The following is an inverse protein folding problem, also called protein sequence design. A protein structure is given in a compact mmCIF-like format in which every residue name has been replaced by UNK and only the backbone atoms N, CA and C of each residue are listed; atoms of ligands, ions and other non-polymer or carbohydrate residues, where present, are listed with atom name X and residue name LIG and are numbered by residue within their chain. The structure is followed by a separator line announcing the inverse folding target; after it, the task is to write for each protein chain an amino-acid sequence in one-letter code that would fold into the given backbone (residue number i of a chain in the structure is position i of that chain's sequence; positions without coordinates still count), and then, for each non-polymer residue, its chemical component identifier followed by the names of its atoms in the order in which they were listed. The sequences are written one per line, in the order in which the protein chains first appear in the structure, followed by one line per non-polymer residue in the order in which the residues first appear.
data_IF_865315190095
#
_entry.id   IF_865315190095
#
_cell.length_a   1.000
_cell.length_b   1.000
_cell.length_c   1.000
_cell.angle_alpha   90.00
_cell.angle_beta   90.00
_cell.angle_gamma   90.00
#
_symmetry.space_group_name_H-M   'P 1'
#
loop_
_entity.id
_entity.type
_entity.pdbx_description
1 polymer ?
#
# COMPACT_ATOMS: atom_id res chain seq x y z
N UNK A 1 -8.18 -15.24 5.03
CA UNK A 1 -6.88 -15.94 4.86
C UNK A 1 -6.87 -17.42 5.86
N UNK A 2 -6.25 -18.14 5.24
CA UNK A 2 -6.11 -19.39 6.06
C UNK A 2 -4.97 -19.97 6.28
N UNK A 3 -4.37 -20.39 7.72
CA UNK A 3 -3.75 -21.02 7.93
C UNK A 3 -3.26 -22.47 7.73
N UNK A 4 -2.08 -22.81 7.64
CA UNK A 4 -2.44 -24.27 7.43
C UNK A 4 -0.99 -25.10 7.25
N UNK A 5 -0.64 -26.25 7.81
CA UNK A 5 0.68 -26.39 7.05
C UNK A 5 0.31 -28.12 6.24
N UNK A 6 0.87 -28.28 5.34
CA UNK A 6 1.15 -29.50 4.77
C UNK A 6 2.09 -31.07 5.79
N UNK A 7 1.19 -32.09 5.70
CA UNK A 7 1.71 -33.34 5.67
C UNK A 7 2.60 -33.91 4.87
N UNK A 8 3.71 -34.46 5.42
CA UNK A 8 4.20 -35.40 4.83
C UNK A 8 3.98 -36.53 3.71
N UNK A 9 2.81 -36.77 3.53
CA UNK A 9 2.11 -37.94 2.47
C UNK A 9 1.64 -37.96 1.44
N UNK A 10 2.21 -36.65 0.69
CA UNK A 10 1.29 -36.16 -0.52
C UNK A 10 2.43 -36.17 -1.69
N UNK A 11 2.61 -37.39 -2.96
CA UNK A 11 3.67 -37.76 -3.90
C UNK A 11 3.66 -36.75 -5.01
N UNK A 12 2.60 -35.46 -5.00
CA UNK A 12 2.77 -34.24 -6.02
C UNK A 12 3.08 -33.08 -5.19
N UNK A 13 4.03 -33.59 -4.36
CA UNK A 13 4.54 -31.88 -3.98
C UNK A 13 5.78 -31.61 -4.28
N UNK A 14 6.40 -31.74 -5.04
CA UNK A 14 7.92 -31.71 -5.01
C UNK A 14 8.43 -30.00 -4.78
N UNK A 15 7.70 -29.54 -4.92
CA UNK A 15 8.00 -27.89 -4.77
C UNK A 15 7.41 -27.12 -3.16
N UNK A 16 6.38 -28.04 -2.64
CA UNK A 16 5.75 -27.63 -2.00
C UNK A 16 6.32 -27.63 -0.15
N UNK A 17 7.07 -26.84 0.57
CA UNK A 17 7.49 -26.88 1.65
C UNK A 17 6.69 -27.50 2.79
N UNK A 18 7.21 -28.57 2.95
CA UNK A 18 6.36 -29.84 3.97
C UNK A 18 7.12 -28.93 5.96
N UNK A 19 6.16 -28.43 6.30
CA UNK A 19 6.55 -28.83 7.90
C UNK A 19 6.42 -27.48 7.60
N UNK A 20 6.38 -26.47 6.93
CA UNK A 20 6.21 -24.90 7.22
C UNK A 20 4.90 -24.38 7.13
N UNK A 21 4.35 -23.49 8.12
CA UNK A 21 3.54 -22.86 7.94
C UNK A 21 3.16 -22.32 6.50
N UNK A 22 2.19 -22.25 6.12
CA UNK A 22 1.83 -20.88 5.17
C UNK A 22 -0.22 -20.64 5.25
N UNK A 23 -0.02 -19.53 4.37
CA UNK A 23 -1.60 -19.14 4.18
C UNK A 23 -1.95 -19.36 2.22
N UNK A 24 -3.31 -19.16 2.90
CA UNK A 24 -4.36 -19.17 1.58
C UNK A 24 -4.73 -17.83 1.51
N UNK A 25 -4.32 -17.39 0.44
CA UNK A 25 -4.94 -15.76 0.12
C UNK A 25 -5.99 -16.01 -0.93
N UNK A 26 -7.23 -15.81 -0.98
CA UNK A 26 -8.84 -15.48 -1.93
C UNK A 26 -8.43 -14.32 -2.59
N UNK A 27 -8.52 -14.22 -3.39
CA UNK A 27 -9.17 -12.94 -4.49
C UNK A 27 -10.14 -12.73 -5.03
N UNK A 28 -11.18 -11.51 -4.39
CA UNK A 28 -12.78 -11.52 -4.79
C UNK A 28 -12.98 -10.08 -6.28
N UNK A 29 -13.97 -10.37 -6.36
CA UNK A 29 -14.15 -9.07 -7.33
C UNK A 29 -13.70 -9.45 -8.69
N UNK A 30 -14.50 -8.56 -9.81
CA UNK A 30 -14.22 -8.78 -11.45
C UNK A 30 -12.82 -8.86 -11.59
N UNK A 31 -11.98 -8.72 -10.80
CA UNK A 31 -10.40 -8.49 -11.27
C UNK A 31 -9.34 -9.58 -10.33
N UNK A 32 -10.10 -10.40 -9.63
CA UNK A 32 -9.60 -11.44 -8.68
C UNK A 32 -8.54 -11.98 -9.02
N UNK A 33 -8.59 -12.69 -10.44
CA UNK A 33 -7.54 -13.53 -11.07
C UNK A 33 -6.12 -11.99 -11.50
N UNK A 34 -6.72 -11.03 -12.19
CA UNK A 34 -5.83 -10.42 -12.63
C UNK A 34 -4.70 -9.68 -11.46
N UNK A 35 -5.29 -9.51 -10.03
CA UNK A 35 -4.37 -9.31 -8.60
C UNK A 35 -4.07 -10.36 -8.24
N UNK A 36 -4.42 -11.49 -8.45
CA UNK A 36 -3.32 -12.30 -7.78
C UNK A 36 -2.51 -13.13 -8.52
N UNK A 37 -2.73 -12.89 -10.12
CA UNK A 37 -1.42 -13.34 -11.11
C UNK A 37 -0.12 -12.45 -10.46
N UNK A 38 -0.21 -10.69 -10.46
CA UNK A 38 0.55 -10.16 -10.22
C UNK A 38 1.03 -9.69 -8.96
N UNK A 39 0.78 -10.16 -8.17
CA UNK A 39 0.33 -10.20 -6.04
C UNK A 39 1.62 -11.67 -6.44
N UNK A 40 1.13 -12.20 -7.10
CA UNK A 40 2.30 -14.08 -7.06
C UNK A 40 3.87 -13.80 -8.18
N UNK A 41 3.32 -12.81 -9.35
CA UNK A 41 4.92 -12.47 -9.87
C UNK A 41 5.55 -11.65 -9.37
N UNK A 42 5.13 -10.25 -8.42
CA UNK A 42 5.93 -9.65 -7.75
C UNK A 42 6.43 -10.03 -6.05
N UNK A 43 5.60 -10.85 -5.60
CA UNK A 43 6.47 -11.68 -4.65
C UNK A 43 7.97 -13.03 -5.26
N UNK A 44 7.56 -13.69 -6.00
CA UNK A 44 8.87 -13.83 -6.93
C UNK A 44 9.87 -13.22 -7.04
N UNK A 45 9.71 -12.17 -7.76
CA UNK A 45 10.85 -11.51 -7.96
C UNK A 45 11.51 -10.49 -6.74
N UNK A 46 10.73 -10.64 -6.01
CA UNK A 46 11.02 -10.07 -4.29
C UNK A 46 12.18 -11.09 -3.91
N UNK A 47 11.18 -12.54 -3.83
CA UNK A 47 12.31 -13.49 -3.36
C UNK A 47 13.49 -14.08 -3.93
N UNK A 48 13.57 -13.64 -5.36
CA UNK A 48 14.65 -13.82 -6.12
C UNK A 48 15.93 -12.93 -5.54
N UNK A 49 15.24 -11.83 -5.24
CA UNK A 49 15.84 -10.33 -4.49
C UNK A 49 16.15 -10.69 -2.91
N UNK A 50 16.34 -11.67 -2.96
CA UNK A 50 15.93 -11.49 -0.86
C UNK A 50 15.60 -10.69 -0.26
N UNK A 51 14.13 -9.89 -0.84
CA UNK A 51 13.52 -8.90 0.00
C UNK A 51 12.78 -9.67 0.98
N UNK A 52 12.17 -8.98 1.94
CA UNK A 52 11.56 -9.50 3.23
C UNK A 52 10.23 -9.37 2.83
N UNK A 53 9.59 -10.47 1.55
CA UNK A 53 8.34 -10.93 1.33
C UNK A 53 7.66 -12.59 1.31
N UNK A 54 6.44 -12.38 1.50
CA UNK A 54 6.21 -14.05 1.74
C UNK A 54 6.69 -14.43 0.12
N UNK A 55 7.06 -15.42 0.32
CA UNK A 55 7.27 -16.32 -0.64
C UNK A 55 6.49 -16.89 -1.22
N UNK A 56 5.62 -17.10 -2.84
CA UNK A 56 4.62 -17.63 -3.36
C UNK A 56 4.93 -18.81 -4.08
N UNK A 57 3.93 -19.77 -4.06
CA UNK A 57 4.14 -21.56 -4.19
C UNK A 57 3.79 -21.43 -5.10
N UNK A 58 2.10 -21.58 -5.18
CA UNK A 58 0.95 -21.47 -5.98
C UNK A 58 -0.01 -20.55 -6.43
N UNK A 59 0.20 -20.27 -7.54
CA UNK A 59 -1.15 -18.76 -7.65
C UNK A 59 -2.28 -19.81 -8.53
N UNK A 60 -3.52 -20.12 -8.25
CA UNK A 60 -4.90 -20.69 -9.15
C UNK A 60 -5.78 -19.66 -9.47
N UNK A 61 -5.86 -19.65 -10.54
CA UNK A 61 -6.98 -18.74 -11.88
C UNK A 61 -8.25 -18.99 -11.22
N UNK A 62 -8.28 -20.31 -11.19
CA UNK A 62 -9.27 -20.68 -11.82
C UNK A 62 -10.85 -20.86 -10.37
N UNK A 63 -11.95 -20.36 -10.63
CA UNK A 63 -12.53 -20.83 -9.36
C UNK A 63 -13.02 -21.94 -9.02
N UNK A 64 -12.68 -23.05 -10.13
CA UNK A 64 -12.96 -24.28 -9.86
C UNK A 64 -12.62 -24.89 -8.57
N UNK A 65 -11.74 -25.00 -7.93
CA UNK A 65 -10.93 -25.79 -7.02
C UNK A 65 -11.41 -25.42 -5.85
N UNK A 66 -11.25 -23.95 -5.31
CA UNK A 66 -12.17 -23.57 -3.64
C UNK A 66 -13.14 -22.25 -4.05
N UNK A 67 -13.67 -22.39 -4.90
CA UNK A 67 -14.74 -21.00 -5.51
C UNK A 67 -14.54 -19.35 -5.57
N UNK A 68 -12.99 -19.42 -5.80
CA UNK A 68 -12.17 -18.34 -6.11
C UNK A 68 -11.07 -18.30 -6.25
N UNK A 69 -10.09 -17.39 -7.14
CA UNK A 69 -8.97 -17.86 -7.36
C UNK A 69 -8.20 -17.29 -6.03
N UNK A 70 -6.88 -18.02 -6.03
CA UNK A 70 -6.27 -18.15 -4.42
C UNK A 70 -4.69 -18.14 -4.62
N UNK A 71 -4.26 -17.91 -3.85
CA UNK A 71 -2.32 -17.83 -3.71
C UNK A 71 -2.32 -18.56 -2.33
N UNK A 72 -1.20 -19.58 -2.50
CA UNK A 72 -0.40 -20.39 -1.53
C UNK A 72 0.84 -19.96 -1.40
N UNK A 73 1.08 -19.18 -0.25
CA UNK A 73 2.42 -18.63 0.13
C UNK A 73 2.95 -18.66 1.52
N UNK A 74 4.20 -18.20 1.76
CA UNK A 74 4.95 -18.58 3.13
C UNK A 74 4.08 -17.67 4.31
N UNK A 75 3.45 -18.45 5.28
CA UNK A 75 3.15 -17.61 6.33
C UNK A 75 4.61 -16.32 7.36
N UNK A 76 4.44 -15.03 7.36
CA UNK A 76 5.46 -14.77 7.28
C UNK A 76 5.23 -14.59 9.08
N UNK A 77 6.60 -14.98 10.08
CA UNK A 77 6.47 -14.75 11.31
C UNK A 77 6.95 -13.87 11.90
N UNK A 78 6.18 -13.18 12.95
CA UNK A 78 6.63 -11.73 13.96
C UNK A 78 5.12 -11.36 14.02
N UNK A 79 4.51 -10.21 14.45
CA UNK A 79 3.63 -9.45 14.60
C UNK A 79 3.87 -8.33 13.47
N UNK A 80 2.59 -7.73 13.73
CA UNK A 80 2.58 -6.58 12.64
C UNK A 80 3.22 -5.33 12.89
N UNK A 81 4.14 -4.44 12.51
CA UNK A 81 4.64 -3.36 13.12
C UNK A 81 3.82 -2.56 14.06
N UNK A 82 2.65 -2.28 13.44
CA UNK A 82 1.22 -1.80 14.58
C UNK A 82 0.16 -2.48 14.91
N UNK A 83 0.32 -2.90 16.05
CA UNK A 83 -1.12 -3.73 16.74
C UNK A 83 -1.75 -3.24 17.63
N UNK A 84 -2.84 -3.52 17.65
CA UNK A 84 -3.75 -2.61 18.70
C UNK A 84 -4.24 -3.55 20.04
N UNK A 85 -3.31 -4.39 19.83
CA UNK A 85 -3.59 -5.46 21.27
C UNK A 85 -3.03 -5.17 22.93
N UNK A 86 -2.19 -3.86 22.98
CA UNK A 86 -2.01 -3.20 24.22
C UNK A 86 -1.07 -2.14 23.98
N UNK A 87 -1.00 -0.54 24.03
CA UNK A 87 -0.81 0.63 23.79
C UNK A 87 1.31 0.03 24.66
N UNK A 88 1.38 -0.41 25.86
CA UNK A 88 2.68 -0.63 25.99
C UNK A 88 3.91 -1.18 24.66
N UNK A 89 2.92 -2.41 24.70
CA UNK A 89 3.45 -3.48 23.53
C UNK A 89 3.22 -2.69 22.22
N UNK A 90 2.41 -2.40 21.75
CA UNK A 90 2.58 -1.40 20.44
C UNK A 90 2.93 -0.39 20.30
N UNK A 91 3.39 0.40 21.07
CA UNK A 91 4.84 1.50 21.43
C UNK A 91 5.65 0.67 21.86
N UNK A 92 5.99 -0.43 22.00
CA UNK A 92 7.87 -0.99 22.15
C UNK A 92 7.53 -1.39 20.71
N UNK A 93 6.75 -2.01 19.75
CA UNK A 93 7.43 -2.69 18.96
C UNK A 93 7.52 -1.94 17.67
N UNK A 94 6.66 -0.65 17.83
CA UNK A 94 6.54 0.59 16.90
C UNK A 94 7.73 1.08 17.28
N UNK A 95 8.30 1.94 18.35
CA UNK A 95 9.50 2.37 18.66
C UNK A 95 10.61 1.71 17.84
N UNK A 96 11.02 0.42 18.59
CA UNK A 96 11.92 -0.94 17.87
C UNK A 96 11.75 -0.51 16.30
N UNK A 97 10.52 -0.96 15.91
CA UNK A 97 10.97 -1.54 14.59
C UNK A 97 10.51 -0.42 13.45
N UNK A 98 10.50 0.62 13.88
CA UNK A 98 10.16 1.98 12.88
C UNK A 98 11.68 2.30 11.78
N UNK A 99 12.54 2.09 12.42
CA UNK A 99 13.86 2.21 11.36
C UNK A 99 14.00 1.15 10.83
N UNK A 100 13.67 0.17 11.19
CA UNK A 100 13.67 -1.25 10.09
C UNK A 100 12.55 -1.44 9.29
N UNK A 101 11.53 -0.43 9.08
CA UNK A 101 10.22 0.01 8.94
C UNK A 101 10.63 0.87 7.48
N UNK A 102 11.39 1.75 7.92
CA UNK A 102 11.85 2.76 6.84
C UNK A 102 13.10 2.27 6.17
N UNK A 103 13.94 1.31 6.69
CA UNK A 103 15.13 0.94 5.77
C UNK A 103 14.55 -0.32 5.16
N UNK A 104 13.49 -0.56 5.14
CA UNK A 104 13.10 -1.60 4.33
C UNK A 104 12.22 -1.21 2.99
N UNK A 105 11.77 0.13 3.05
CA UNK A 105 11.45 0.95 2.16
C UNK A 105 12.14 1.21 1.24
N UNK A 106 13.21 1.94 1.96
CA UNK A 106 14.64 2.55 1.09
C UNK A 106 15.46 1.72 0.31
N UNK A 107 15.32 0.44 0.75
CA UNK A 107 15.85 -1.12 0.09
C UNK A 107 14.76 -1.59 -0.62
N UNK A 108 13.51 -1.56 -0.70
CA UNK A 108 12.93 -1.64 -1.92
C UNK A 108 13.01 -1.10 -3.36
N UNK A 109 12.88 0.58 -2.84
CA UNK A 109 13.31 1.69 -3.79
C UNK A 109 14.71 1.67 -4.27
N UNK A 110 15.96 0.40 -3.83
CA UNK A 110 16.78 0.60 -3.66
C UNK A 110 17.44 -0.59 -4.81
N UNK A 111 16.16 -1.79 -4.81
CA UNK A 111 16.53 -3.07 -5.35
C UNK A 111 16.48 -2.80 -6.89
N UNK A 112 17.77 -2.71 -6.90
CA UNK A 112 18.07 -2.92 -9.05
C UNK A 112 17.81 -3.85 -9.94
N UNK A 113 16.69 -3.24 -10.12
CA UNK A 113 16.25 -3.56 -11.01
C UNK A 113 16.38 -3.00 -12.69
N UNK A 114 17.43 -2.92 -12.56
CA UNK A 114 18.41 -2.77 -14.14
C UNK A 114 18.48 -3.47 -15.24
N UNK A 115 17.52 -4.53 -14.78
CA UNK A 115 16.80 -5.63 -15.81
C UNK A 115 15.56 -4.78 -16.08
N UNK A 116 15.18 -3.71 -17.04
CA UNK A 116 13.64 -3.62 -17.55
C UNK A 116 12.99 -4.26 -17.95
N UNK A 117 13.73 -5.79 -18.47
CA UNK A 117 13.30 -7.12 -19.05
C UNK A 117 12.47 -7.32 -17.77
N UNK A 118 12.85 -7.62 -16.33
CA UNK A 118 12.29 -7.86 -15.04
C UNK A 118 10.77 -7.07 -14.92
N UNK A 119 11.64 -5.59 -15.15
CA UNK A 119 10.14 -4.50 -14.62
C UNK A 119 9.32 -4.77 -16.08
N UNK A 120 9.39 -5.04 -16.99
CA UNK A 120 8.14 -4.92 -17.85
C UNK A 120 7.15 -6.43 -18.28
N UNK A 121 8.18 -7.46 -16.85
CA UNK A 121 7.29 -8.60 -16.66
C UNK A 121 6.24 -8.13 -15.81
N UNK A 122 6.08 -7.70 -14.68
CA UNK A 122 5.31 -7.08 -13.78
C UNK A 122 4.25 -6.64 -14.16
N UNK A 123 2.99 -6.64 -14.00
CA UNK A 123 1.85 -6.31 -14.85
C UNK A 123 1.25 -5.19 -13.48
N UNK A 124 1.35 -4.18 -14.44
CA UNK A 124 0.65 -2.77 -13.91
C UNK A 124 -0.37 -2.84 -13.12
N UNK A 125 -0.28 -2.45 -12.00
CA UNK A 125 -1.54 -1.96 -10.91
C UNK A 125 -2.41 -0.58 -11.24
N UNK A 126 -3.17 -0.22 -11.05
CA UNK A 126 -4.55 0.78 -11.51
C UNK A 126 -4.73 0.92 -13.00
N UNK A 127 -4.85 -0.11 -13.59
CA UNK A 127 -5.13 -0.14 -14.51
C UNK A 127 -6.90 -0.69 -14.93
N UNK A 128 -7.25 0.76 -14.76
CA UNK A 128 -9.06 0.18 -15.06
C UNK A 128 -9.55 -0.14 -16.62
N UNK A 129 -8.88 -0.03 -17.41
CA UNK A 129 -9.33 0.16 -18.49
C UNK A 129 -7.73 -0.27 -19.98
N UNK A 130 -8.10 -0.75 -20.83
CA UNK A 130 -7.05 -1.47 -22.10
C UNK A 130 -6.06 0.07 -22.70
N UNK A 131 -7.16 1.28 -22.18
CA UNK A 131 -6.22 2.41 -22.20
C UNK A 131 -4.88 3.17 -21.34
N UNK A 132 -5.34 2.24 -20.25
CA UNK A 132 -4.26 2.47 -19.20
C UNK A 132 -2.75 2.19 -19.11
N UNK A 133 -2.50 0.66 -20.46
CA UNK A 133 -1.62 0.11 -20.15
C UNK A 133 -0.52 1.06 -21.24
N UNK A 134 1.04 0.54 -20.34
CA UNK A 134 2.15 1.22 -20.67
C UNK A 134 2.25 2.83 -20.35
N UNK A 135 0.86 3.53 -19.54
CA UNK A 135 1.34 4.73 -19.06
C UNK A 135 2.50 4.73 -17.93
N UNK A 136 2.83 5.82 -17.96
CA UNK A 136 3.32 5.73 -16.25
C UNK A 136 2.70 6.30 -15.42
N UNK A 137 3.19 5.17 -14.00
CA UNK A 137 2.68 5.40 -12.85
C UNK A 137 1.64 6.51 -12.88
N UNK A 138 2.19 7.90 -12.54
CA UNK A 138 1.62 9.09 -12.21
C UNK A 138 0.58 9.13 -12.85
N UNK A 139 0.70 8.93 -14.49
CA UNK A 139 -0.76 9.29 -15.11
C UNK A 139 -1.87 8.07 -15.12
N UNK A 140 -1.67 7.40 -14.83
CA UNK A 140 -3.15 6.07 -14.66
C UNK A 140 -3.11 6.35 -13.20
N UNK A 141 -2.60 6.91 -11.80
CA UNK A 141 -2.85 7.46 -10.56
C UNK A 141 -3.46 8.92 -10.79
N UNK A 142 -3.74 9.89 -12.01
CA UNK A 142 -4.50 10.87 -12.34
C UNK A 142 -5.54 10.44 -13.65
N UNK A 143 -5.83 9.23 -13.51
CA UNK A 143 -7.02 8.81 -14.73
C UNK A 143 -7.96 8.10 -13.74
N UNK A 144 -7.71 7.17 -12.68
CA UNK A 144 -8.26 6.60 -11.45
C UNK A 144 -8.75 8.22 -10.64
N UNK A 145 -7.81 8.54 -10.30
CA UNK A 145 -8.61 10.09 -9.72
C UNK A 145 -9.48 10.66 -10.28
N UNK A 146 -9.66 10.91 -11.77
CA UNK A 146 -10.29 11.49 -12.80
C UNK A 146 -12.09 10.46 -12.76
N UNK A 147 -11.80 9.30 -13.25
CA UNK A 147 -12.39 8.14 -13.02
C UNK A 147 -13.33 8.01 -11.74
N UNK A 148 -12.95 8.18 -10.42
CA UNK A 148 -13.26 8.23 -9.24
C UNK A 148 -14.29 9.78 -8.91
N UNK A 149 -13.90 10.99 -9.34
CA UNK A 149 -14.33 11.98 -9.42
C UNK A 149 -15.81 12.29 -10.38
N UNK A 150 -15.58 11.32 -11.18
CA UNK A 150 -16.68 11.29 -12.80
C UNK A 150 -18.08 10.37 -11.73
N UNK A 151 -17.49 9.40 -11.17
CA UNK A 151 -18.31 7.99 -11.01
C UNK A 151 -18.74 8.00 -9.04
N UNK A 152 -18.37 9.05 -8.60
CA UNK A 152 -18.63 9.09 -7.33
C UNK A 152 -19.47 11.08 -7.09
N UNK A 153 -19.44 11.47 -8.22
CA UNK A 153 -19.77 12.62 -8.25
C UNK A 153 -18.90 13.83 -6.94
N UNK A 154 -17.79 13.64 -7.41
CA UNK A 154 -17.14 14.40 -6.30
C UNK A 154 -16.76 15.60 -6.83
N UNK A 155 -16.83 16.69 -6.90
CA UNK A 155 -16.68 18.06 -7.81
C UNK A 155 -15.41 19.13 -7.39
N UNK A 156 -15.99 18.47 -5.95
CA UNK A 156 -15.13 19.52 -4.59
C UNK A 156 -13.40 19.09 -4.53
N UNK A 157 -13.00 18.06 -5.66
CA UNK A 157 -11.30 17.28 -5.96
C UNK A 157 -11.46 18.06 -7.40
N UNK A 158 -12.14 18.61 -7.97
CA UNK A 158 -11.65 18.70 -9.83
C UNK A 158 -10.52 19.76 -10.28
N UNK A 159 -10.60 20.67 -9.05
CA UNK A 159 -9.73 21.91 -9.02
C UNK A 159 -7.89 21.19 -8.53
N UNK A 160 -8.29 20.38 -7.26
CA UNK A 160 -6.86 20.00 -6.54
C UNK A 160 -6.70 18.91 -8.14
N UNK A 161 -7.49 18.08 -8.95
CA UNK A 161 -6.46 17.46 -9.55
C UNK A 161 -5.92 18.34 -11.15
N UNK A 162 -6.60 19.34 -11.10
CA UNK A 162 -6.61 20.13 -12.64
C UNK A 162 -4.75 21.21 -11.94
N UNK A 163 -4.98 21.30 -10.81
CA UNK A 163 -3.73 22.31 -9.94
C UNK A 163 -2.25 21.01 -10.07
N UNK A 164 -2.74 19.69 -10.00
CA UNK A 164 -2.01 18.69 -9.52
C UNK A 164 -1.13 18.41 -11.16
N UNK A 165 -2.54 17.77 -12.14
CA UNK A 165 -1.81 17.80 -13.18
C UNK A 165 -0.86 18.60 -14.35
N UNK A 166 -0.96 20.05 -13.66
CA UNK A 166 -0.65 21.51 -14.27
C UNK A 166 0.72 21.37 -14.13
N UNK A 167 1.17 20.97 -12.40
CA UNK A 167 2.82 20.88 -11.98
C UNK A 167 3.24 19.55 -12.22
N UNK A 168 2.22 18.47 -13.01
CA UNK A 168 2.98 17.39 -13.19
C UNK A 168 4.25 17.49 -13.94
N UNK A 169 4.29 18.11 -15.47
CA UNK A 169 5.74 18.36 -16.18
C UNK A 169 7.06 19.03 -15.20
N UNK A 170 6.72 19.88 -14.56
CA UNK A 170 8.27 20.13 -13.83
C UNK A 170 8.73 19.01 -12.79
N UNK A 171 8.53 18.09 -12.68
CA UNK A 171 8.46 16.73 -11.90
C UNK A 171 8.72 15.69 -13.13
N UNK A 172 9.86 15.64 -13.47
CA UNK A 172 10.76 14.21 -14.58
C UNK A 172 10.56 13.33 -14.03
N UNK A 173 10.42 12.15 -14.18
CA UNK A 173 9.99 11.11 -13.52
C UNK A 173 11.76 10.50 -12.98
N UNK A 174 11.92 10.54 -11.56
CA UNK A 174 13.21 9.37 -11.43
C UNK A 174 12.83 8.24 -11.67
N UNK A 175 14.30 7.62 -11.97
CA UNK A 175 14.38 6.35 -12.09
C UNK A 175 13.50 5.38 -11.70
N UNK A 176 12.78 4.59 -12.76
CA UNK A 176 11.97 3.64 -11.79
C UNK A 176 12.20 2.86 -11.20
N UNK A 177 11.57 2.37 -9.96
CA UNK A 177 11.68 1.51 -9.14
C UNK A 177 10.65 0.28 -8.74
N UNK A 178 10.96 -0.35 -8.44
CA UNK A 178 9.73 -1.41 -7.28
C UNK A 178 9.17 -0.58 -6.63
N UNK A 179 7.47 -0.43 -6.66
CA UNK A 179 7.04 0.77 -5.59
C UNK A 179 5.95 -0.27 -4.82
N UNK A 180 5.18 -0.09 -3.55
CA UNK A 180 4.54 -0.94 -2.79
C UNK A 180 2.89 -0.32 -3.22
N UNK A 181 2.82 1.18 -3.17
CA UNK A 181 1.96 1.85 -3.07
C UNK A 181 0.70 1.49 -1.93
N UNK A 182 1.02 0.43 -1.11
CA UNK A 182 -0.03 0.40 0.30
C UNK A 182 1.23 0.48 1.32
N UNK A 183 2.60 1.15 1.18
CA UNK A 183 3.33 0.63 2.53
C UNK A 183 2.80 1.49 3.78
N UNK A 184 2.78 0.59 4.62
CA UNK A 184 2.19 1.06 6.16
C UNK A 184 2.56 0.35 7.09
N UNK A 185 2.52 0.34 8.54
CA UNK A 185 2.56 -0.44 9.34
C UNK A 185 2.10 -1.80 9.78
N UNK A 186 0.76 -1.71 9.39
CA UNK A 186 0.08 -2.84 9.37
C UNK A 186 0.50 -3.69 8.39
N UNK A 187 0.88 -3.74 6.89
CA UNK A 187 1.52 -4.63 6.24
C UNK A 187 3.13 -4.54 6.83
N UNK A 188 3.69 -4.40 7.44
CA UNK A 188 5.24 -4.78 7.73
C UNK A 188 5.25 -5.83 9.26
N UNK A 189 5.76 -6.82 9.28
CA UNK A 189 6.15 -7.57 10.07
C UNK A 189 7.12 -7.67 10.70
N UNK A 190 7.86 -7.43 11.97
CA UNK A 190 8.36 -7.41 12.80
C UNK A 190 8.71 -8.39 13.41
N UNK A 191 9.93 -8.10 14.17
CA UNK A 191 10.45 -9.80 15.12
C UNK A 191 11.77 -8.46 15.68
N UNK A 192 11.28 -7.86 16.98
CA UNK A 192 12.19 -7.42 17.84
C UNK A 192 12.25 -5.84 16.47
N UNK A 193 13.82 -5.53 16.13
CA UNK A 193 14.35 -4.67 15.22
C UNK A 193 14.34 -4.99 14.18
N UNK A 194 13.74 -6.21 13.93
CA UNK A 194 14.22 -6.64 12.02
C UNK A 194 12.43 -6.96 11.48
N UNK A 195 12.94 -6.61 10.57
CA UNK A 195 11.61 -6.85 9.61
C UNK A 195 11.43 -8.32 9.28
N UNK A 196 10.36 -8.97 9.08
CA UNK A 196 10.77 -10.05 8.77
C UNK A 196 9.90 -10.53 7.61
N UNK A 197 9.00 -9.40 7.07
CA UNK A 197 8.39 -9.45 5.69
C UNK A 197 7.50 -8.48 5.49
N UNK A 198 7.14 -7.88 4.38
CA UNK A 198 6.33 -6.88 4.25
C UNK A 198 5.08 -7.91 3.47
N UNK A 199 3.75 -7.06 3.64
CA UNK A 199 2.46 -8.10 3.08
C UNK A 199 2.14 -7.02 2.00
N UNK A 200 0.65 -7.42 1.13
CA UNK A 200 0.10 -6.83 0.33
C UNK A 200 0.49 -5.88 -0.88
N UNK A 201 0.97 -7.09 -1.69
CA UNK A 201 1.53 -6.33 -2.48
C UNK A 201 1.06 -6.34 -3.52
N UNK A 202 -0.85 -6.17 -4.11
CA UNK A 202 -1.87 -6.02 -4.69
C UNK A 202 -1.81 -4.86 -5.59
N UNK A 203 -1.84 -3.74 -4.70
CA UNK A 203 -0.99 -2.15 -5.22
C UNK A 203 0.48 -2.29 -6.15
N UNK A 204 1.20 -2.63 -5.40
CA UNK A 204 2.57 -3.37 -6.07
C UNK A 204 3.34 -2.80 -7.59
N UNK A 205 3.88 -1.56 -8.16
CA UNK A 205 3.80 -1.34 -8.82
C UNK A 205 5.04 -0.98 -9.18
N UNK A 206 5.77 -0.58 -10.92
CA UNK A 206 6.63 0.02 -10.59
C UNK A 206 6.40 1.71 -11.32
N UNK A 207 7.58 2.24 -10.77
CA UNK A 207 7.37 3.78 -10.91
C UNK A 207 8.39 4.68 -10.19
N UNK A 208 7.69 6.12 -9.61
CA UNK A 208 8.75 7.05 -8.72
C UNK A 208 8.43 6.57 -7.30
N UNK A 209 9.82 6.22 -7.00
CA UNK A 209 9.91 5.99 -5.27
C UNK A 209 9.36 7.29 -4.55
N UNK A 210 8.96 8.65 -5.10
CA UNK A 210 8.45 9.54 -4.57
C UNK A 210 6.94 9.41 -3.90
N UNK A 211 6.34 8.79 -5.11
CA UNK A 211 4.65 8.12 -5.10
C UNK A 211 4.88 7.48 -3.98
N UNK A 212 5.33 6.28 -3.68
CA UNK A 212 5.15 5.13 -2.94
C UNK A 212 5.94 6.13 -1.64
N UNK A 213 6.69 6.81 -1.69
CA UNK A 213 7.15 7.55 0.07
C UNK A 213 6.31 8.16 0.12
N UNK A 214 5.52 9.00 -0.39
CA UNK A 214 4.57 10.25 -0.12
C UNK A 214 3.24 9.09 0.18
N UNK A 215 2.55 8.62 -0.42
CA UNK A 215 1.52 7.47 0.11
C UNK A 215 2.02 6.79 1.74
N UNK A 216 2.96 6.45 1.62
CA UNK A 216 3.53 6.15 3.58
C UNK A 216 3.43 6.92 4.44
N UNK A 217 4.03 8.31 3.80
CA UNK A 217 3.44 9.55 4.47
C UNK A 217 2.31 10.66 4.55
N UNK A 218 1.38 10.27 3.42
CA UNK A 218 0.14 10.28 3.85
C UNK A 218 -0.80 9.46 4.70
N UNK A 219 -0.17 8.32 4.66
CA UNK A 219 -1.40 7.75 5.45
C UNK A 219 -0.80 7.39 6.81
N UNK A 220 0.45 7.84 7.58
CA UNK A 220 1.49 8.22 8.55
C UNK A 220 -0.31 9.17 9.33
N UNK A 221 0.13 10.45 8.34
CA UNK A 221 -0.65 11.52 8.65
C UNK A 221 -1.81 11.84 8.89
N UNK A 222 -2.09 10.86 8.10
CA UNK A 222 -4.02 10.69 7.96
C UNK A 222 -4.92 9.74 8.37
N UNK A 223 -4.40 8.59 8.58
CA UNK A 223 -5.28 7.24 9.06
C UNK A 223 -5.44 7.74 10.68
N UNK A 224 -6.55 7.58 10.94
CA UNK A 224 -7.16 7.23 12.24
C UNK A 224 -6.27 5.72 12.60
N UNK A 225 -5.96 6.17 13.93
CA UNK A 225 -4.87 4.79 14.36
C UNK A 225 -6.40 4.39 15.27
N UNK A 226 -6.76 2.84 14.99
CA UNK A 226 -7.88 2.24 15.70
C UNK A 226 -7.91 2.32 17.30
N UNK A 227 -8.60 3.12 17.73
CA UNK A 227 -8.44 3.16 19.05
C UNK A 227 -8.20 1.81 19.85
N UNK A 228 -7.50 1.68 20.71
CA UNK A 228 -7.43 0.64 21.65
C UNK A 228 -8.87 1.06 22.94
N UNK A 229 -9.70 -0.29 23.05
CA UNK A 229 -10.84 0.22 23.30
C UNK A 229 -10.26 0.88 25.13
N UNK A 230 -8.92 0.38 25.77
CA UNK A 230 -8.31 1.43 26.77
C UNK A 230 -7.92 2.28 26.61
N UNK A 231 -7.98 2.94 24.95
CA UNK A 231 -7.29 4.81 24.96
C UNK A 231 -8.94 5.30 25.15
N UNK A 232 -8.53 5.99 26.34
CA UNK A 232 -9.35 7.65 26.34
C UNK A 232 -9.18 8.33 25.16
N UNK A 233 -10.33 9.22 24.42
CA UNK A 233 -10.74 10.19 23.28
C UNK A 233 -9.76 10.59 23.18
N UNK A 234 -8.93 10.64 22.01
CA UNK A 234 -8.32 11.81 21.60
C UNK A 234 -6.85 12.53 21.73
N UNK A 235 -6.03 11.97 22.61
CA UNK A 235 -4.69 12.47 22.76
C UNK A 235 -3.71 11.92 22.58
N UNK A 236 -3.37 10.34 22.71
CA UNK A 236 -2.41 9.66 22.47
C UNK A 236 -2.31 8.95 21.36
N UNK A 237 -3.17 8.52 20.25
CA UNK A 237 -3.75 8.23 19.14
C UNK A 237 -3.05 9.29 18.07
N UNK A 238 -3.57 10.51 18.28
CA UNK A 238 -2.87 11.95 17.00
C UNK A 238 -1.58 12.17 17.61
N UNK A 239 -1.32 12.32 18.84
CA UNK A 239 0.51 12.47 19.27
C UNK A 239 1.03 11.02 18.81
N UNK A 240 0.71 10.09 18.65
CA UNK A 240 1.77 9.08 18.12
C UNK A 240 1.97 9.16 16.87
N UNK A 241 0.74 9.19 15.98
CA UNK A 241 0.35 9.70 14.80
C UNK A 241 1.59 10.69 13.79
N UNK A 242 1.30 11.98 15.06
CA UNK A 242 1.83 13.15 14.59
C UNK A 242 3.54 12.97 15.11
N UNK A 243 3.78 12.47 15.77
CA UNK A 243 5.11 11.44 16.24
C UNK A 243 5.94 10.95 15.06
N UNK A 244 5.21 10.01 14.55
CA UNK A 244 5.60 9.06 13.88
C UNK A 244 5.57 9.38 12.13
N UNK A 245 4.65 10.27 11.85
CA UNK A 245 4.28 11.13 10.28
C UNK A 245 5.96 12.34 10.44
N UNK A 246 5.90 12.68 11.53
CA UNK A 246 7.18 13.50 11.62
C UNK A 246 8.41 13.15 11.47
N UNK A 247 8.38 11.65 12.26
CA UNK A 247 10.25 11.19 11.74
C UNK A 247 10.29 10.04 10.78
N UNK A 248 9.36 9.78 9.82
CA UNK A 248 9.76 9.08 8.76
C UNK A 248 10.47 9.57 7.69
N UNK A 249 9.88 11.08 7.17
CA UNK A 249 10.53 11.96 6.42
C UNK A 249 12.19 11.88 6.78
N UNK A 250 12.22 12.50 8.00
CA UNK A 250 13.78 12.40 8.22
C UNK A 250 14.50 11.16 8.14
N UNK A 251 14.02 10.38 8.34
CA UNK A 251 14.56 8.88 8.74
C UNK A 251 15.06 8.61 7.14
N UNK A 252 13.42 8.89 5.88
CA UNK A 252 13.89 8.39 4.82
C UNK A 252 14.63 9.07 4.26
N UNK A 253 15.01 10.37 4.59
CA UNK A 253 16.06 11.38 3.53
C UNK A 253 17.23 11.20 3.92
N UNK A 254 17.69 10.70 5.52
CA UNK A 254 18.81 10.42 6.14
C UNK A 254 19.38 9.13 4.82
N UNK A 255 19.24 8.32 5.13
CA UNK A 255 18.93 7.27 4.77
C UNK A 255 18.93 6.96 2.32
N UNK A 256 17.73 7.83 2.12
CA UNK A 256 17.64 7.90 1.23
C UNK A 256 17.55 9.19 0.50
N UNK A 257 18.47 10.42 0.33
CA UNK A 257 17.97 11.56 0.13
C UNK A 257 16.78 11.90 -1.29
N UNK A 258 16.05 13.00 -0.55
CA UNK A 258 14.94 13.35 -1.29
C UNK A 258 14.93 14.69 -1.73
N UNK A 259 14.56 15.46 -2.98
CA UNK A 259 14.20 16.43 -3.44
C UNK A 259 13.04 17.08 -2.46
N UNK A 260 12.74 17.70 -1.56
CA UNK A 260 11.70 17.89 -0.41
C UNK A 260 10.52 19.15 -1.77
N UNK A 261 10.27 19.45 -2.55
CA UNK A 261 9.25 19.98 -3.23
C UNK A 261 9.14 18.65 -4.62
N UNK A 262 9.76 17.92 -4.82
CA UNK A 262 9.42 16.71 -5.93
C UNK A 262 8.23 15.98 -4.57
N UNK A 263 8.61 15.49 -3.09
CA UNK A 263 8.49 15.03 -2.10
C UNK A 263 6.93 15.64 -2.12
N UNK A 264 6.72 17.03 -1.59
CA UNK A 264 5.75 17.65 -1.94
C UNK A 264 4.72 18.03 -2.78
N UNK A 265 4.90 17.42 -4.04
CA UNK A 265 4.14 17.58 -4.99
C UNK A 265 3.75 15.87 -4.76
N UNK A 266 4.31 15.23 -4.84
CA UNK A 266 3.96 13.47 -4.52
C UNK A 266 3.20 12.86 -3.55
N UNK A 267 3.17 13.97 -2.61
CA UNK A 267 1.97 14.00 -1.05
C UNK A 267 1.00 14.41 -1.56
N UNK A 268 0.91 15.64 -2.46
CA UNK A 268 -0.35 16.47 -3.06
C UNK A 268 -1.27 14.97 -3.78
N UNK A 269 -0.12 14.23 -4.56
CA UNK A 269 -0.92 13.04 -5.47
C UNK A 269 -1.20 11.82 -4.81
N UNK A 270 -0.46 11.87 -4.13
CA UNK A 270 -1.09 10.82 -2.90
C UNK A 270 -2.46 11.17 -2.59
N UNK A 271 -2.36 11.95 -1.55
CA UNK A 271 -3.64 12.63 -0.74
C UNK A 271 -4.65 12.78 -1.76
N UNK A 272 -4.60 13.46 -3.08
CA UNK A 272 -5.44 13.17 -3.48
C UNK A 272 -6.57 11.71 -3.91
N UNK A 273 -4.99 11.02 -4.70
CA UNK A 273 -5.83 9.15 -4.68
C UNK A 273 -6.74 9.09 -3.65
N UNK A 274 -6.41 9.18 -2.26
CA UNK A 274 -6.36 8.63 -1.08
C UNK A 274 -7.63 9.05 -0.72
N UNK A 275 -7.95 10.57 -1.21
CA UNK A 275 -9.19 11.54 -0.72
C UNK A 275 -10.36 10.90 -1.46
N UNK A 276 -10.05 10.74 -2.84
CA UNK A 276 -11.22 10.38 -4.06
C UNK A 276 -11.55 8.62 -3.76
N UNK A 277 -10.74 8.09 -3.13
CA UNK A 277 -11.20 6.69 -2.87
C UNK A 277 -12.08 6.63 -1.14
N UNK A 278 -11.69 7.94 -0.81
CA UNK A 278 -12.61 8.09 0.55
C UNK A 278 -13.51 8.65 0.04
N UNK A 279 -14.12 9.16 -1.08
CA UNK A 279 -15.15 9.64 -1.39
C UNK A 279 -16.39 8.77 -1.84
N UNK A 280 -15.54 7.96 -2.97
CA UNK A 280 -16.25 6.74 -3.43
C UNK A 280 -16.53 5.67 -2.31
N UNK A 281 -15.45 5.45 -1.59
CA UNK A 281 -16.39 4.68 -0.12
C UNK A 281 -18.05 5.32 0.06
N UNK A 282 -18.15 6.49 0.83
CA UNK A 282 -18.46 7.23 0.68
C UNK A 282 -19.91 7.25 0.35
N UNK A 283 -20.15 7.45 -1.01
CA UNK A 283 -21.31 7.44 -2.04
C UNK A 283 -21.39 6.12 -2.47
N UNK A 284 -20.83 5.37 -3.08
CA UNK A 284 -21.19 4.11 -3.27
C UNK A 284 -20.69 2.78 -2.69
N UNK A 285 -20.08 2.83 -1.70
CA UNK A 285 -19.92 1.88 -0.60
C UNK A 285 -18.26 1.22 -0.83
N UNK A 286 -17.73 0.58 0.10
CA UNK A 286 -16.22 0.00 0.35
C UNK A 286 -15.95 -0.66 -1.18
N UNK A 287 -16.91 -1.50 -1.48
CA UNK A 287 -17.12 -2.73 -2.45
C UNK A 287 -16.56 -1.84 -4.07
N UNK A 288 -16.74 -0.80 -4.46
CA UNK A 288 -16.64 0.01 -5.61
C UNK A 288 -15.09 0.67 -5.79
N UNK A 289 -14.56 0.44 -5.17
CA UNK A 289 -12.95 0.34 -4.48
C UNK A 289 -12.49 -0.78 -4.56
N UNK A 290 -12.68 -1.80 -4.27
CA UNK A 290 -12.32 -3.11 -3.79
C UNK A 290 -11.86 -3.71 -2.69
N UNK A 291 -12.63 -2.73 -1.51
CA UNK A 291 -12.37 -2.92 0.45
C UNK A 291 -13.49 -4.27 0.25
N UNK A 292 -13.52 -3.93 1.05
CA UNK A 292 -14.73 -5.13 2.42
C UNK A 292 -15.65 -4.31 2.74
N UNK A 293 -17.18 -4.45 2.98
CA UNK A 293 -17.71 -3.24 3.67
C UNK A 293 -17.45 -2.97 4.81
N UNK A 294 -16.80 -3.59 5.86
CA UNK A 294 -16.06 -2.75 6.94
C UNK A 294 -15.20 -2.07 7.14
N UNK A 295 -15.01 -1.69 5.79
CA UNK A 295 -13.47 -0.61 5.62
C UNK A 295 -14.37 0.43 6.10
N UNK A 296 -15.53 0.74 5.91
CA UNK A 296 -16.17 2.28 5.99
C UNK A 296 -16.28 2.86 6.83
N UNK A 297 -15.75 1.57 8.28
CA UNK A 297 -15.10 2.81 9.37
C UNK A 297 -13.87 3.16 9.50
N UNK A 298 -13.27 3.25 8.13
CA UNK A 298 -12.47 4.05 8.73
C UNK A 298 -12.43 5.21 7.87
N UNK A 299 -13.87 5.53 7.67
CA UNK A 299 -13.92 6.27 6.69
C UNK A 299 -15.05 7.81 7.62
N UNK A 300 -13.96 7.75 8.91
CA UNK A 300 -14.73 8.96 9.65
C UNK A 300 -14.98 10.38 9.26
N UNK A 301 -15.45 10.98 9.44
CA UNK A 301 -16.13 12.48 9.59
C UNK A 301 -14.37 13.43 9.92
N UNK A 302 -13.79 12.56 11.34
CA UNK A 302 -12.69 13.40 11.04
C UNK A 302 -11.30 12.84 10.21
N UNK A 303 -11.11 11.87 10.06
CA UNK A 303 -10.31 11.76 8.94
C UNK A 303 -10.54 11.92 7.66
N UNK A 304 -11.33 12.27 7.56
CA UNK A 304 -12.34 12.85 5.99
C UNK A 304 -11.59 14.42 6.02
N UNK A 305 -12.08 15.16 7.27
CA UNK A 305 -11.75 16.31 7.55
C UNK A 305 -9.89 17.05 7.43
N UNK A 306 -9.50 16.10 8.44
CA UNK A 306 -7.91 15.50 8.27
C UNK A 306 -6.94 15.43 7.01
N UNK A 307 -7.53 14.76 6.16
CA UNK A 307 -7.41 14.27 5.04
C UNK A 307 -7.33 15.32 3.93
N UNK A 308 -8.36 16.24 3.88
CA UNK A 308 -9.00 17.02 2.60
C UNK A 308 -8.25 18.36 3.54
N UNK A 309 -7.99 18.79 4.48
CA UNK A 309 -7.08 19.52 4.72
C UNK A 309 -5.80 19.81 4.42
N UNK A 310 -5.22 18.23 4.44
CA UNK A 310 -3.75 18.13 3.80
C UNK A 310 -3.80 18.25 2.53
N UNK A 311 -4.85 17.50 1.95
CA UNK A 311 -5.13 17.53 0.28
C UNK A 311 -5.01 19.07 -0.31
N UNK A 312 -5.82 19.82 0.53
CA UNK A 312 -5.77 21.03 0.11
C UNK A 312 -4.39 22.32 0.15
N UNK A 313 -3.67 22.01 1.72
CA UNK A 313 -2.32 22.09 1.81
C UNK A 313 -1.20 21.84 0.85
N UNK A 314 -1.40 20.61 0.01
CA UNK A 314 -0.10 20.36 -0.62
C UNK A 314 -0.57 20.24 -2.00
N UNK A 315 -2.34 20.75 -2.85
CA UNK A 315 -2.55 20.72 -4.15
C UNK A 315 -2.65 22.22 -4.43
N UNK A 316 -2.73 23.14 -2.96
CA UNK A 316 -2.69 24.78 -2.91
C UNK A 316 -4.37 25.25 -3.21
N UNK A 317 -4.91 24.23 -3.21
CA UNK A 317 -6.49 25.01 -3.53
C UNK A 317 -7.46 24.16 -2.72
N UNK A 318 -8.43 24.75 -2.69
CA UNK A 318 -9.48 24.20 -1.86
C UNK A 318 -10.28 22.70 -1.70
N UNK A 319 -10.48 22.00 -1.21
CA UNK A 319 -11.00 20.31 -1.32
C UNK A 319 -11.69 20.28 -0.36
N UNK A 320 -13.25 19.25 -1.13
CA UNK A 320 -13.77 18.66 -0.19
C UNK A 320 -15.00 17.44 -0.72
N UNK A 321 -15.19 16.60 -0.02
CA UNK A 321 -15.61 15.39 -0.41
C UNK A 321 -17.40 15.09 0.30
#
# INVERSE_FOLDING_TARGET
MFEFGLGANSSRQRELPVGRPLVLRFYHGSRAGDKGAREAAIMGLLAALNYPAPRPYLFEPDDAPLGGPFLLMDRVSGTPLFSTSSFPRAFKTFSLGFLGFVRAQVRLHSLGLSDQVALNKVPQAYTNASSSNGLPLLERLFRIIEERIEQGPLPGLCNALTCLRRRAPRYSPARATLVHMDYHPQNVMVSGLRVTGVLDWVNADHGDRYLCAATTAVILATTAMEKPRWMGENVTGNTLRTLFGSLYLPLYHAAAPMELERFRYAQGVAALLRLSMFGMMRVRGPQSVGFRPEAIENVTPSVVRLLSRYTARKAGVAVSI
#
